data_IF_969213494166
#
_entry.id   IF_969213494166
#
_cell.length_a   1.000
_cell.length_b   1.000
_cell.length_c   1.000
_cell.angle_alpha   90.00
_cell.angle_beta   90.00
_cell.angle_gamma   90.00
#
_symmetry.space_group_name_H-M   'P 1'
#
loop_
_entity.id
_entity.type
_entity.pdbx_description
1 polymer ?
#
# COMPACT_ATOMS: atom_id res chain seq x y z
N UNK A 1 14.28 28.22 42.87
CA UNK A 1 13.22 28.21 41.44
C UNK A 1 12.52 27.03 41.66
N UNK A 2 11.47 27.14 42.05
CA UNK A 2 10.18 26.05 42.50
C UNK A 2 9.57 25.93 41.40
N UNK A 3 8.74 24.68 40.92
CA UNK A 3 7.97 23.31 41.92
C UNK A 3 8.49 22.43 40.68
N UNK A 4 8.85 21.11 40.38
CA UNK A 4 7.59 19.62 40.66
C UNK A 4 6.30 20.08 40.50
N UNK A 5 5.86 18.87 39.87
CA UNK A 5 4.59 17.99 39.86
C UNK A 5 3.09 19.30 39.23
N UNK A 6 2.82 18.99 38.15
CA UNK A 6 1.53 18.75 37.53
C UNK A 6 1.89 17.84 36.03
N UNK A 7 1.85 16.45 35.33
CA UNK A 7 0.38 16.05 35.21
C UNK A 7 0.30 14.34 35.22
N UNK A 8 0.35 13.80 36.05
CA UNK A 8 -0.12 11.92 35.81
C UNK A 8 -1.61 12.60 36.23
N UNK A 9 -2.42 11.91 34.99
CA UNK A 9 -3.87 11.56 35.07
C UNK A 9 -4.61 11.62 33.71
N UNK A 10 -4.15 10.90 32.77
CA UNK A 10 -5.03 10.58 31.77
C UNK A 10 -5.45 9.11 31.62
N UNK A 11 -5.86 8.47 32.74
CA UNK A 11 -6.75 7.12 32.52
C UNK A 11 -8.16 7.87 32.32
N UNK A 12 -8.16 7.27 30.72
CA UNK A 12 -9.63 7.17 30.71
C UNK A 12 -9.70 6.19 28.88
N UNK A 13 -10.02 5.08 29.45
CA UNK A 13 -11.24 3.81 28.82
C UNK A 13 -11.81 4.46 27.83
N UNK A 14 -11.09 3.54 26.65
CA UNK A 14 -11.89 2.70 25.22
C UNK A 14 -11.08 2.52 24.50
N UNK A 15 -11.11 0.96 25.56
CA UNK A 15 -10.77 -0.26 24.68
C UNK A 15 -11.79 -0.82 24.20
N UNK A 16 -12.63 -0.42 23.14
CA UNK A 16 -13.73 -1.35 22.84
C UNK A 16 -13.18 -2.61 22.38
N UNK A 17 -13.75 -3.71 22.04
CA UNK A 17 -13.48 -5.02 21.52
C UNK A 17 -14.33 -5.25 20.42
N UNK A 18 -13.78 -5.18 19.32
CA UNK A 18 -14.66 -5.14 17.98
C UNK A 18 -15.09 -6.12 17.33
N UNK A 19 -14.99 -7.46 17.87
CA UNK A 19 -15.42 -8.50 17.59
C UNK A 19 -16.74 -9.24 18.08
N UNK A 20 -17.86 -8.24 18.47
CA UNK A 20 -19.43 -8.71 18.32
C UNK A 20 -20.20 -7.52 17.42
N UNK A 21 -20.54 -7.86 16.29
CA UNK A 21 -21.18 -7.10 14.98
C UNK A 21 -21.73 -8.55 14.60
N UNK A 22 -23.14 -8.56 15.33
CA UNK A 22 -23.88 -9.78 14.45
C UNK A 22 -24.28 -9.13 13.13
N UNK A 23 -24.08 -9.92 12.35
CA UNK A 23 -25.25 -9.36 10.86
C UNK A 23 -26.49 -9.30 11.34
N UNK A 24 -27.20 -7.82 11.41
CA UNK A 24 -28.44 -7.55 11.11
C UNK A 24 -28.33 -6.93 10.19
N UNK A 25 -28.58 -6.80 8.87
CA UNK A 25 -28.63 -6.57 7.38
C UNK A 25 -30.30 -6.32 7.09
N UNK A 26 -30.94 -5.17 7.45
CA UNK A 26 -32.33 -4.75 7.43
C UNK A 26 -32.22 -4.80 5.16
N UNK A 27 -33.50 -5.59 4.98
CA UNK A 27 -33.50 -5.13 3.53
C UNK A 27 -34.08 -4.16 3.12
N UNK A 28 -33.51 -2.86 2.70
CA UNK A 28 -34.21 -1.52 2.56
C UNK A 28 -34.76 -1.69 0.84
N UNK A 29 -36.15 -1.97 0.70
CA UNK A 29 -37.06 -2.55 -0.62
C UNK A 29 -36.72 -1.34 -1.59
N UNK A 30 -35.45 -0.02 -1.65
CA UNK A 30 -35.75 0.93 -2.21
C UNK A 30 -34.25 1.38 -3.00
N UNK A 31 -33.54 0.19 -3.39
CA UNK A 31 -32.01 0.88 -4.04
C UNK A 31 -32.96 1.27 -5.26
N UNK A 32 -32.59 2.38 -5.59
CA UNK A 32 -32.92 2.68 -7.33
C UNK A 32 -31.73 1.39 -8.01
N UNK A 33 -32.41 1.14 -9.04
CA UNK A 33 -31.72 0.03 -10.32
C UNK A 33 -30.79 1.00 -10.33
N UNK A 34 -29.38 0.95 -10.25
CA UNK A 34 -28.38 1.82 -11.23
C UNK A 34 -27.82 1.05 -11.96
N UNK A 35 -28.13 0.82 -13.06
CA UNK A 35 -27.77 0.13 -14.19
C UNK A 35 -26.39 0.77 -14.08
N UNK A 36 -25.47 0.42 -13.19
CA UNK A 36 -24.05 0.14 -13.91
C UNK A 36 -23.70 0.33 -15.34
N UNK A 37 -24.34 1.46 -15.83
CA UNK A 37 -23.07 1.84 -16.92
C UNK A 37 -21.60 1.56 -17.16
N UNK A 38 -21.24 0.37 -17.82
CA UNK A 38 -19.77 -0.20 -17.80
C UNK A 38 -19.39 1.10 -18.35
N UNK A 39 -18.81 1.87 -17.82
CA UNK A 39 -17.93 3.41 -18.28
C UNK A 39 -16.64 2.66 -18.12
N UNK A 40 -16.61 1.39 -19.21
CA UNK A 40 -14.86 1.49 -19.84
C UNK A 40 -14.25 2.49 -20.53
N UNK A 41 -14.59 3.68 -19.67
CA UNK A 41 -12.85 4.41 -20.25
C UNK A 41 -12.40 4.54 -18.54
N UNK A 42 -11.78 3.22 -18.96
CA UNK A 42 -10.15 3.73 -18.11
C UNK A 42 -9.84 4.60 -19.39
N UNK A 43 -9.25 5.65 -18.74
CA UNK A 43 -8.82 6.51 -19.72
C UNK A 43 -6.97 5.85 -19.74
N UNK A 44 -6.93 5.48 -21.28
CA UNK A 44 -5.61 4.77 -21.61
C UNK A 44 -4.74 5.93 -21.65
N UNK A 45 -4.69 7.45 -21.76
CA UNK A 45 -3.78 8.35 -21.54
C UNK A 45 -3.16 8.19 -20.35
N UNK A 46 -2.05 6.96 -20.24
CA UNK A 46 -0.78 7.16 -19.31
C UNK A 46 0.32 7.99 -19.86
N UNK A 47 -0.07 9.07 -19.10
CA UNK A 47 0.55 10.08 -19.82
C UNK A 47 1.94 9.88 -19.35
N UNK A 48 2.78 10.03 -20.45
CA UNK A 48 3.81 9.24 -19.99
C UNK A 48 4.50 10.66 -19.38
N UNK A 49 4.62 10.85 -18.31
CA UNK A 49 5.53 11.98 -17.69
C UNK A 49 6.97 12.58 -18.69
N UNK A 50 6.90 13.56 -18.43
CA UNK A 50 8.25 14.00 -19.06
C UNK A 50 9.27 12.95 -18.47
N UNK A 51 10.24 13.12 -19.24
CA UNK A 51 11.18 11.89 -19.49
C UNK A 51 12.40 12.25 -18.41
N UNK A 52 12.19 12.67 -16.89
CA UNK A 52 12.98 13.15 -16.08
C UNK A 52 13.79 12.40 -16.55
N UNK A 53 15.38 13.06 -16.01
CA UNK A 53 16.62 12.70 -16.05
C UNK A 53 16.38 11.75 -14.85
N UNK A 54 16.80 10.46 -15.19
CA UNK A 54 17.29 9.49 -14.52
C UNK A 54 18.79 9.45 -13.70
N UNK A 55 18.64 9.63 -12.29
CA UNK A 55 19.88 9.43 -11.67
C UNK A 55 20.44 7.61 -11.17
N UNK A 56 21.86 8.17 -11.43
CA UNK A 56 22.37 6.87 -11.28
C UNK A 56 22.36 6.56 -9.70
N UNK A 57 22.31 5.41 -9.91
CA UNK A 57 22.20 4.22 -8.48
C UNK A 57 23.37 4.93 -7.50
N UNK A 58 24.51 5.16 -8.15
CA UNK A 58 25.68 5.56 -7.29
C UNK A 58 25.64 6.97 -6.35
N UNK A 59 24.45 7.61 -7.28
CA UNK A 59 24.09 9.23 -6.95
C UNK A 59 22.92 8.95 -6.20
N UNK A 60 21.75 7.97 -5.78
CA UNK A 60 21.27 8.31 -4.98
C UNK A 60 21.37 9.00 -3.76
N UNK A 61 20.05 10.06 -3.49
CA UNK A 61 20.44 10.66 -2.27
C UNK A 61 18.71 10.23 -1.20
N UNK A 62 17.85 9.93 -1.95
CA UNK A 62 16.50 9.42 -1.32
C UNK A 62 17.20 8.32 -0.25
N UNK A 63 15.76 8.44 0.99
CA UNK A 63 16.07 7.38 2.01
C UNK A 63 16.19 5.70 1.57
N UNK A 64 16.91 4.81 2.23
CA UNK A 64 16.72 3.52 2.06
C UNK A 64 15.80 2.22 2.51
N UNK A 65 14.91 3.64 3.16
CA UNK A 65 13.49 2.91 3.82
C UNK A 65 12.73 2.80 2.60
N UNK A 66 11.49 2.20 2.31
CA UNK A 66 10.36 1.85 1.45
C UNK A 66 9.54 2.77 2.82
N UNK A 67 8.53 3.69 2.33
CA UNK A 67 7.60 4.59 2.84
C UNK A 67 6.32 3.93 2.68
N UNK A 68 5.73 4.26 4.10
CA UNK A 68 4.24 3.66 3.54
C UNK A 68 3.31 4.12 2.87
N UNK A 69 3.68 5.23 2.40
CA UNK A 69 2.86 4.82 0.64
C UNK A 69 3.29 3.95 -0.28
N UNK A 70 4.57 4.14 -0.58
CA UNK A 70 5.24 2.83 -1.38
C UNK A 70 5.03 1.56 -0.93
N UNK A 71 4.95 1.29 0.39
CA UNK A 71 4.47 0.00 0.75
C UNK A 71 3.03 0.12 0.48
N UNK A 72 1.88 0.65 0.56
CA UNK A 72 0.41 0.26 0.27
C UNK A 72 -0.03 0.23 -1.37
N UNK A 73 1.04 0.81 -1.91
CA UNK A 73 0.61 1.21 -3.09
C UNK A 73 1.48 -0.30 -3.68
N UNK A 74 2.56 -0.67 -3.73
CA UNK A 74 3.24 -1.90 -3.76
C UNK A 74 2.49 -3.08 -3.76
N UNK A 75 1.83 -3.05 -2.20
CA UNK A 75 0.99 -4.42 -2.08
C UNK A 75 -0.62 -4.62 -2.75
N UNK A 76 -0.74 -2.74 -3.07
CA UNK A 76 -2.33 -2.97 -3.75
C UNK A 76 -2.03 -3.20 -5.23
N UNK A 77 -1.23 -3.05 -5.89
CA UNK A 77 -0.89 -3.12 -7.07
C UNK A 77 -0.46 -4.68 -7.58
N UNK A 78 0.39 -5.18 -6.41
CA UNK A 78 0.68 -6.65 -6.54
C UNK A 78 -0.37 -7.60 -6.42
N UNK A 79 -1.78 -7.27 -4.84
CA UNK A 79 -2.59 -7.72 -4.76
C UNK A 79 -3.41 -8.06 -5.97
N UNK A 80 -3.62 -6.66 -6.80
CA UNK A 80 -4.23 -6.67 -8.08
C UNK A 80 -4.10 -7.29 -8.96
N UNK A 81 -2.55 -7.67 -9.49
CA UNK A 81 -1.88 -8.79 -10.56
C UNK A 81 -2.15 -9.93 -9.91
N UNK A 82 -2.17 -10.52 -8.81
CA UNK A 82 -2.07 -11.82 -8.33
C UNK A 82 -3.90 -12.45 -8.46
N UNK A 83 -4.82 -11.18 -8.34
CA UNK A 83 -5.89 -11.27 -8.23
C UNK A 83 -6.58 -11.49 -10.13
N UNK A 84 -5.72 -11.12 -10.65
CA UNK A 84 -5.70 -11.13 -12.13
C UNK A 84 -5.20 -12.58 -12.52
N UNK A 85 -4.76 -13.08 -11.71
CA UNK A 85 -3.80 -14.42 -12.70
C UNK A 85 -2.72 -14.72 -12.35
N UNK A 86 -1.51 -13.83 -12.40
CA UNK A 86 -0.28 -13.54 -12.38
C UNK A 86 0.57 -14.25 -11.38
N UNK A 87 1.57 -14.75 -11.90
CA UNK A 87 2.16 -15.80 -11.47
C UNK A 87 2.83 -15.40 -10.05
N UNK A 88 2.72 -16.31 -8.94
CA UNK A 88 3.17 -16.29 -7.49
C UNK A 88 4.78 -16.49 -7.66
N UNK A 89 5.19 -15.27 -6.71
CA UNK A 89 6.70 -15.92 -6.51
C UNK A 89 7.03 -15.99 -5.34
N UNK A 90 6.34 -16.73 -4.38
CA UNK A 90 6.30 -17.38 -3.71
C UNK A 90 5.95 -18.45 -2.99
N UNK A 91 5.92 -19.50 -2.57
CA UNK A 91 5.23 -21.01 -1.92
C UNK A 91 4.18 -20.59 -1.11
N UNK A 92 2.81 -20.90 -1.71
CA UNK A 92 1.94 -21.10 -0.75
C UNK A 92 1.33 -21.96 0.46
N UNK A 93 1.04 -21.78 1.40
CA UNK A 93 0.86 -22.91 2.19
C UNK A 93 -1.01 -22.33 2.86
N UNK A 94 -1.27 -22.17 1.83
CA UNK A 94 -2.81 -22.25 1.73
C UNK A 94 -3.78 -20.49 2.05
N UNK A 95 -2.54 -19.72 1.68
CA UNK A 95 -2.91 -18.75 1.39
C UNK A 95 -4.01 -18.32 0.30
N UNK A 96 -5.29 -17.93 0.26
CA UNK A 96 -6.17 -17.91 -1.24
C UNK A 96 -6.38 -16.01 -0.65
N UNK A 97 -6.23 -15.33 0.28
CA UNK A 97 -6.25 -13.80 -0.23
C UNK A 97 -5.06 -13.07 -1.33
N UNK A 98 -5.19 -12.69 -2.30
CA UNK A 98 -4.39 -12.20 -3.22
C UNK A 98 -3.41 -11.13 -2.26
N UNK A 99 -4.22 -10.24 -1.10
CA UNK A 99 -3.16 -9.47 -0.43
C UNK A 99 -2.35 -10.00 0.38
N UNK A 100 -3.12 -11.15 1.70
CA UNK A 100 -2.15 -11.88 2.17
C UNK A 100 -0.94 -12.71 1.23
N UNK A 101 -1.33 -13.06 0.15
CA UNK A 101 -0.01 -13.66 -1.13
C UNK A 101 0.82 -12.41 -0.96
N UNK A 102 0.69 -11.21 -1.82
CA UNK A 102 1.67 -10.48 -1.78
C UNK A 102 2.41 -9.50 -0.67
N UNK A 103 1.71 -9.63 0.61
CA UNK A 103 1.89 -9.71 2.08
C UNK A 103 3.16 -10.59 2.40
N UNK A 104 2.88 -11.89 1.88
CA UNK A 104 4.01 -12.71 2.21
C UNK A 104 5.29 -12.60 1.37
N UNK A 105 5.09 -12.37 -0.35
CA UNK A 105 5.93 -11.76 -1.53
C UNK A 105 6.47 -10.78 -1.14
N UNK A 106 6.23 -9.50 -0.09
CA UNK A 106 6.97 -8.53 0.31
C UNK A 106 7.94 -8.96 1.43
N UNK A 107 7.53 -9.85 2.22
CA UNK A 107 8.12 -9.97 3.33
C UNK A 107 9.63 -11.18 2.53
N UNK A 108 9.24 -12.02 1.35
CA UNK A 108 10.30 -12.21 1.47
C UNK A 108 10.88 -11.44 0.16
N UNK A 109 11.07 -10.02 -0.12
CA UNK A 109 11.76 -9.39 -0.82
C UNK A 109 11.28 -9.72 -2.65
N UNK A 110 10.52 -10.72 -3.00
CA UNK A 110 9.93 -11.21 -3.95
C UNK A 110 8.96 -10.44 -5.25
N UNK A 111 8.75 -9.53 -4.64
CA UNK A 111 7.42 -8.36 -5.50
C UNK A 111 8.71 -7.99 -7.31
N UNK A 112 8.21 -8.17 -7.83
CA UNK A 112 8.86 -7.79 -8.85
C UNK A 112 8.90 -6.39 -9.50
N UNK A 113 8.74 -5.40 -8.66
CA UNK A 113 8.52 -4.26 -9.06
C UNK A 113 9.34 -3.14 -8.84
N UNK A 114 9.76 -1.99 -9.29
CA UNK A 114 10.40 -1.00 -9.29
C UNK A 114 9.84 0.31 -8.94
N UNK A 115 10.09 0.97 -7.93
CA UNK A 115 9.56 2.01 -7.36
C UNK A 115 10.31 3.52 -7.79
N UNK A 116 9.82 4.12 -8.88
CA UNK A 116 10.39 5.51 -9.41
C UNK A 116 10.02 6.38 -8.29
N UNK A 117 10.78 7.28 -7.48
CA UNK A 117 10.85 8.34 -6.84
C UNK A 117 11.09 9.78 -7.77
N UNK A 118 9.90 10.16 -7.90
CA UNK A 118 10.51 11.53 -8.78
C UNK A 118 10.75 12.43 -7.39
N UNK A 119 11.97 13.72 -7.73
CA UNK A 119 12.35 14.67 -7.26
C UNK A 119 11.99 16.06 -7.57
N UNK A 120 11.83 17.02 -6.67
CA UNK A 120 11.51 18.20 -7.50
C UNK A 120 11.62 19.11 -8.38
N UNK A 121 13.10 18.95 -8.68
CA UNK A 121 13.71 19.20 -10.40
C UNK A 121 12.87 18.27 -11.51
N UNK A 122 12.50 17.23 -11.09
CA UNK A 122 11.95 16.09 -12.00
C UNK A 122 12.50 15.20 -12.45
N UNK A 123 14.17 15.37 -11.99
CA UNK A 123 14.99 14.12 -12.18
C UNK A 123 14.27 12.92 -11.05
N UNK A 124 14.42 11.83 -11.33
CA UNK A 124 14.23 10.27 -10.67
C UNK A 124 14.95 9.41 -10.66
N UNK A 125 14.84 8.75 -8.88
CA UNK A 125 15.38 7.69 -8.71
C UNK A 125 14.83 6.36 -8.96
N UNK A 126 15.03 5.54 -9.46
CA UNK A 126 14.59 4.03 -9.55
C UNK A 126 15.03 3.09 -8.41
N UNK A 127 14.29 2.22 -7.40
CA UNK A 127 14.36 1.67 -6.07
C UNK A 127 13.76 0.37 -6.70
N UNK A 128 14.85 -0.67 -6.77
CA UNK A 128 13.68 -2.08 -6.89
C UNK A 128 13.79 -2.06 -5.26
N UNK A 129 12.41 -2.79 -5.52
CA UNK A 129 11.40 -3.41 -4.12
C UNK A 129 12.30 -3.88 -3.12
N UNK A 130 13.24 -5.02 -3.50
CA UNK A 130 14.08 -6.06 -2.91
C UNK A 130 15.11 -5.10 -2.28
N UNK A 131 15.37 -3.89 -2.75
CA UNK A 131 16.61 -2.73 -1.82
C UNK A 131 16.35 -2.37 -0.94
N UNK A 132 15.00 -1.92 -0.75
CA UNK A 132 14.34 -0.76 0.01
C UNK A 132 13.68 -2.10 1.46
N UNK A 133 14.46 -1.25 2.36
CA UNK A 133 14.55 -1.53 3.61
C UNK A 133 12.81 -0.70 4.17
N UNK A 134 12.19 -2.11 4.97
CA UNK A 134 10.92 -2.02 5.45
C UNK A 134 11.55 -1.56 7.25
N UNK A 135 10.97 -0.10 7.11
CA UNK A 135 10.69 -0.03 8.77
C UNK A 135 9.35 -0.73 9.06
N UNK A 136 9.35 -1.39 10.02
CA UNK A 136 8.33 -1.78 11.34
C UNK A 136 7.34 -2.52 9.95
N UNK A 137 7.09 -4.15 10.47
CA UNK A 137 6.22 -4.85 9.87
C UNK A 137 4.96 -5.45 10.95
#
# INVERSE_FOLDING_TARGET
MADEDDYQDMDNDDFVDDNEMEDVIEEDPQRPDNEDEDDDNVDENFELFDQGKAVPTSEHVTTPFMTKYERARVLGTRALQIAMGAPVMVELEGETDPLEIARKELKQRRIPIIVRRYLPDGSYEDWPTDQLQLADW
#
